data_IF_578136145846
#
_entry.id   IF_578136145846
#
_cell.length_a   1.000
_cell.length_b   1.000
_cell.length_c   1.000
_cell.angle_alpha   90.00
_cell.angle_beta   90.00
_cell.angle_gamma   90.00
#
_symmetry.space_group_name_H-M   'P 1'
#
loop_
_entity.id
_entity.type
_entity.pdbx_description
1 polymer ?
#
# COMPACT_ATOMS: atom_id res chain seq x y z
N UNK A 1 -17.08 -14.82 -3.21
CA UNK A 1 -17.77 -16.06 -3.31
C UNK A 1 -19.44 -15.61 -3.13
N UNK A 2 -20.38 -15.46 -3.46
CA UNK A 2 -21.74 -15.90 -3.46
C UNK A 2 -22.51 -16.35 -2.00
N UNK A 3 -23.19 -15.65 -1.19
CA UNK A 3 -24.16 -16.08 -0.24
C UNK A 3 -24.61 -17.42 -0.85
N UNK A 4 -25.09 -17.43 -1.93
CA UNK A 4 -25.72 -18.43 -2.46
C UNK A 4 -24.98 -20.15 -2.36
N UNK A 5 -23.54 -19.52 -2.75
CA UNK A 5 -22.49 -21.03 -2.99
C UNK A 5 -22.02 -21.31 -1.59
N UNK A 6 -21.83 -20.35 -0.65
CA UNK A 6 -21.61 -20.57 0.45
C UNK A 6 -22.58 -22.10 0.99
N UNK A 7 -23.72 -21.49 1.57
CA UNK A 7 -25.03 -22.27 1.80
C UNK A 7 -25.09 -23.33 0.96
N UNK A 8 -25.26 -23.82 -0.55
CA UNK A 8 -25.10 -24.73 -0.71
C UNK A 8 -23.61 -26.04 -0.33
N UNK A 9 -22.97 -24.91 -0.53
CA UNK A 9 -21.88 -25.81 -0.15
C UNK A 9 -21.81 -26.63 1.68
N UNK A 10 -22.37 -26.01 2.37
CA UNK A 10 -22.45 -26.13 3.75
C UNK A 10 -23.46 -27.79 3.83
N UNK A 11 -24.44 -27.17 3.04
CA UNK A 11 -25.62 -28.52 3.40
C UNK A 11 -25.22 -29.15 2.11
N UNK A 12 -24.22 -29.38 1.05
CA UNK A 12 -23.65 -30.47 0.57
C UNK A 12 -22.54 -30.95 1.64
N UNK A 13 -21.83 -30.47 2.22
CA UNK A 13 -20.87 -31.08 3.38
C UNK A 13 -21.42 -31.87 4.71
N UNK A 14 -22.49 -31.00 4.50
CA UNK A 14 -23.60 -32.17 6.19
C UNK A 14 -24.66 -32.48 5.50
N UNK A 15 -25.08 -33.24 4.85
CA UNK A 15 -26.24 -33.87 4.47
C UNK A 15 -27.54 -33.47 5.45
N UNK A 16 -28.54 -32.87 5.86
CA UNK A 16 -29.63 -33.02 6.33
C UNK A 16 -29.22 -32.14 7.64
N UNK A 17 -28.64 -31.07 7.33
CA UNK A 17 -28.09 -30.23 8.56
C UNK A 17 -29.50 -28.86 8.87
N UNK A 18 -29.75 -29.10 10.24
CA UNK A 18 -30.43 -28.04 10.95
C UNK A 18 -30.52 -26.29 10.70
N UNK A 19 -31.15 -25.66 10.86
CA UNK A 19 -31.19 -24.29 11.08
C UNK A 19 -29.86 -23.66 11.60
N UNK A 20 -30.14 -24.12 12.68
CA UNK A 20 -28.83 -23.29 13.97
C UNK A 20 -26.93 -24.16 13.44
N UNK A 21 -27.02 -25.62 13.20
CA UNK A 21 -25.81 -25.39 12.53
C UNK A 21 -25.37 -24.98 11.49
N UNK A 22 -26.13 -24.44 10.67
CA UNK A 22 -25.67 -23.63 8.89
C UNK A 22 -25.57 -22.15 9.68
N UNK A 23 -26.33 -21.90 10.72
CA UNK A 23 -26.09 -20.60 10.71
C UNK A 23 -24.71 -20.30 11.66
N UNK A 24 -24.43 -21.61 12.52
CA UNK A 24 -23.36 -21.31 12.86
C UNK A 24 -21.87 -21.55 11.90
N UNK A 25 -22.13 -22.59 10.84
CA UNK A 25 -21.09 -22.56 9.82
C UNK A 25 -21.17 -21.02 9.07
N UNK A 26 -22.15 -20.71 8.64
CA UNK A 26 -22.68 -19.30 7.93
C UNK A 26 -22.05 -17.91 8.85
N UNK A 27 -22.39 -18.14 9.65
CA UNK A 27 -22.01 -16.45 10.57
C UNK A 27 -20.57 -15.91 10.39
N UNK A 28 -19.71 -16.67 10.10
CA UNK A 28 -18.25 -16.30 10.66
C UNK A 28 -18.25 -15.16 9.27
N UNK A 29 -18.58 -15.27 8.37
CA UNK A 29 -18.79 -13.87 7.49
C UNK A 29 -19.53 -12.91 7.81
N UNK A 30 -20.03 -12.85 8.72
CA UNK A 30 -20.60 -11.46 9.35
C UNK A 30 -20.50 -10.87 10.65
N UNK A 31 -19.89 -9.88 10.70
CA UNK A 31 -19.62 -8.40 11.88
C UNK A 31 -20.92 -8.73 12.77
N UNK A 32 -22.28 -8.96 12.64
CA UNK A 32 -23.23 -8.93 13.12
C UNK A 32 -24.26 -10.42 13.07
N UNK A 33 -24.13 -11.01 14.51
CA UNK A 33 -25.63 -12.33 14.34
C UNK A 33 -26.57 -12.08 13.75
N UNK A 34 -27.21 -10.76 14.17
CA UNK A 34 -28.83 -10.40 13.84
C UNK A 34 -28.80 -10.47 11.91
N UNK A 35 -27.90 -9.73 11.02
CA UNK A 35 -27.45 -9.38 9.96
C UNK A 35 -27.43 -10.73 9.36
N UNK A 36 -26.41 -11.67 9.84
CA UNK A 36 -26.36 -13.08 9.37
C UNK A 36 -27.38 -14.22 9.36
N UNK A 37 -28.26 -13.98 10.58
CA UNK A 37 -30.03 -14.81 11.01
C UNK A 37 -30.81 -14.09 9.45
N UNK A 38 -30.97 -12.55 9.18
CA UNK A 38 -31.40 -12.22 7.99
C UNK A 38 -31.25 -12.61 6.86
N UNK A 39 -30.14 -12.63 6.54
CA UNK A 39 -29.29 -13.35 5.19
C UNK A 39 -29.99 -14.68 4.89
N UNK A 40 -29.39 -15.30 6.01
CA UNK A 40 -29.45 -16.69 6.05
C UNK A 40 -30.79 -17.04 5.78
N UNK A 41 -31.97 -16.66 6.54
CA UNK A 41 -33.62 -16.67 6.49
C UNK A 41 -33.44 -16.43 5.09
N UNK A 42 -33.32 -15.74 4.56
CA UNK A 42 -33.75 -14.93 2.74
C UNK A 42 -33.18 -16.01 1.83
N UNK A 43 -31.93 -16.18 2.36
CA UNK A 43 -31.37 -17.16 0.82
C UNK A 43 -31.69 -18.45 1.30
N UNK A 44 -32.36 -18.92 2.46
CA UNK A 44 -32.40 -20.38 2.66
C UNK A 44 -34.07 -20.54 1.78
N UNK A 45 -34.73 -19.06 1.82
CA UNK A 45 -36.19 -19.35 1.12
C UNK A 45 -36.40 -19.19 -0.22
N UNK A 46 -34.83 -18.43 -0.79
CA UNK A 46 -34.78 -18.18 -2.19
C UNK A 46 -33.98 -19.43 -2.85
N UNK A 47 -33.14 -19.71 -2.11
CA UNK A 47 -33.16 -21.52 -2.22
C UNK A 47 -33.78 -22.43 -2.38
N UNK A 48 -34.83 -22.38 -1.56
CA UNK A 48 -35.66 -23.77 -1.73
C UNK A 48 -36.51 -23.54 -2.83
N UNK A 49 -37.39 -22.39 -2.96
CA UNK A 49 -38.31 -22.04 -3.83
C UNK A 49 -37.59 -22.19 -4.99
N UNK A 50 -36.12 -21.80 -5.67
CA UNK A 50 -35.30 -22.20 -6.70
C UNK A 50 -35.32 -23.62 -7.32
N UNK A 51 -35.24 -24.42 -6.42
CA UNK A 51 -35.20 -26.00 -6.21
C UNK A 51 -33.71 -26.38 -6.09
N UNK A 52 -32.79 -25.48 -5.58
CA UNK A 52 -31.78 -26.27 -5.04
C UNK A 52 -31.57 -26.70 -3.66
N UNK A 53 -32.41 -26.39 -3.12
CA UNK A 53 -32.14 -27.21 -1.13
C UNK A 53 -34.15 -27.43 -1.26
N UNK A 54 -34.00 -28.98 -0.22
CA UNK A 54 -35.03 -28.86 0.33
C UNK A 54 -34.84 -29.15 1.71
N UNK A 55 -36.07 -28.92 2.07
CA UNK A 55 -36.22 -28.84 3.54
C UNK A 55 -37.15 -29.78 3.80
N UNK A 56 -37.17 -30.64 4.43
CA UNK A 56 -37.55 -31.73 5.66
C UNK A 56 -37.26 -31.78 7.02
N UNK A 57 -38.57 -31.69 7.45
CA UNK A 57 -38.38 -31.53 8.85
C UNK A 57 -37.55 -30.55 9.34
N UNK A 58 -37.43 -29.85 9.82
CA UNK A 58 -36.47 -28.12 9.77
C UNK A 58 -35.30 -28.85 9.41
N UNK A 59 -34.31 -30.12 8.60
CA UNK A 59 -33.97 -30.12 7.69
C UNK A 59 -33.78 -29.64 6.46
N UNK A 60 -32.09 -29.59 6.41
CA UNK A 60 -32.14 -28.34 4.62
C UNK A 60 -31.20 -29.61 4.13
N UNK A 61 -31.36 -30.31 2.51
CA UNK A 61 -30.46 -30.88 2.03
C UNK A 61 -30.51 -30.91 0.58
N UNK A 62 -29.41 -30.85 -0.28
CA UNK A 62 -29.06 -30.61 -1.73
C UNK A 62 -30.25 -31.43 -2.35
N UNK A 63 -30.33 -30.78 -3.59
CA UNK A 63 -31.39 -31.54 -4.50
C UNK A 63 -29.78 -31.53 -5.94
N UNK A 64 -30.44 -32.15 -6.99
CA UNK A 64 -29.58 -32.55 -7.96
C UNK A 64 -28.98 -30.86 -8.63
N UNK A 65 -30.35 -29.96 -8.39
CA UNK A 65 -29.91 -28.82 -9.22
C UNK A 65 -29.05 -27.78 -8.14
N UNK A 66 -29.00 -28.22 -7.07
CA UNK A 66 -28.19 -27.72 -5.95
C UNK A 66 -26.56 -28.12 -6.17
N UNK A 67 -26.62 -29.53 -6.62
CA UNK A 67 -25.85 -29.93 -6.83
C UNK A 67 -24.76 -29.88 -7.81
N UNK A 68 -25.31 -29.40 -9.04
CA UNK A 68 -25.06 -28.99 -10.39
C UNK A 68 -24.80 -27.42 -10.40
N UNK A 69 -24.80 -26.64 -9.48
CA UNK A 69 -25.02 -25.05 -9.68
C UNK A 69 -23.29 -24.71 -8.67
N UNK A 70 -23.22 -25.91 -7.68
CA UNK A 70 -22.56 -25.83 -6.76
C UNK A 70 -21.19 -26.69 -8.08
N UNK A 71 -21.04 -27.57 -8.55
CA UNK A 71 -20.41 -28.56 -9.68
C UNK A 71 -20.26 -27.00 -10.72
N UNK A 72 -21.04 -26.48 -11.84
CA UNK A 72 -20.64 -25.29 -12.12
C UNK A 72 -20.05 -24.33 -12.20
N UNK A 73 -19.74 -23.98 -10.79
CA UNK A 73 -19.15 -23.22 -10.00
C UNK A 73 -17.73 -23.20 -10.02
N UNK A 74 -17.86 -24.39 -9.31
CA UNK A 74 -15.88 -24.85 -8.75
C UNK A 74 -15.72 -25.35 -10.65
N UNK A 75 -16.07 -25.75 -11.45
CA UNK A 75 -15.30 -26.37 -12.37
C UNK A 75 -14.94 -24.77 -13.33
N UNK A 76 -16.23 -23.77 -13.22
CA UNK A 76 -16.07 -22.47 -14.09
C UNK A 76 -14.91 -21.72 -13.45
N UNK A 77 -15.01 -21.27 -12.11
CA UNK A 77 -14.42 -20.03 -11.57
C UNK A 77 -12.86 -21.11 -11.48
N UNK A 78 -12.59 -22.42 -10.72
CA UNK A 78 -11.60 -22.83 -9.56
C UNK A 78 -10.94 -23.31 -11.10
N UNK A 79 -11.42 -24.60 -12.04
CA UNK A 79 -10.58 -25.27 -12.51
C UNK A 79 -10.24 -24.14 -14.02
N UNK A 80 -10.89 -23.77 -14.73
CA UNK A 80 -10.45 -22.85 -15.78
C UNK A 80 -9.61 -22.13 -15.24
N UNK A 81 -9.72 -21.02 -14.19
CA UNK A 81 -9.35 -20.13 -13.46
C UNK A 81 -7.54 -20.73 -13.31
N UNK A 82 -7.88 -21.89 -12.54
CA UNK A 82 -6.30 -22.23 -12.73
C UNK A 82 -5.74 -22.73 -14.33
N UNK A 83 -6.25 -22.93 -15.07
CA UNK A 83 -5.95 -23.89 -16.01
C UNK A 83 -5.48 -22.06 -17.15
N UNK A 84 -6.40 -21.25 -17.05
CA UNK A 84 -6.14 -20.30 -17.69
C UNK A 84 -4.51 -19.50 -17.04
N UNK A 85 -4.70 -19.36 -15.89
CA UNK A 85 -3.17 -18.77 -14.98
C UNK A 85 -2.30 -19.58 -14.78
N UNK A 86 -2.30 -20.76 -14.68
CA UNK A 86 -0.84 -21.77 -14.92
C UNK A 86 -0.38 -21.49 -16.89
N UNK A 87 -1.17 -21.99 -17.21
CA UNK A 87 -1.18 -21.64 -19.25
C UNK A 87 -0.40 -20.94 -19.68
N UNK A 88 -0.58 -19.74 -18.80
CA UNK A 88 0.10 -17.80 -19.19
C UNK A 88 1.59 -18.05 -19.19
N UNK A 89 2.17 -17.59 -20.07
CA UNK A 89 3.67 -17.39 -20.60
C UNK A 89 4.35 -16.59 -19.19
N UNK A 90 3.76 -16.01 -18.28
CA UNK A 90 3.96 -15.53 -17.06
C UNK A 90 2.94 -15.91 -15.84
N UNK A 91 3.23 -17.19 -15.60
CA UNK A 91 2.12 -17.61 -14.32
C UNK A 91 2.60 -17.05 -13.11
N UNK A 92 4.23 -17.21 -13.05
CA UNK A 92 4.85 -16.19 -11.15
C UNK A 92 4.13 -15.05 -11.31
N UNK A 93 3.68 -14.19 -12.42
CA UNK A 93 2.95 -12.73 -11.87
C UNK A 93 1.37 -13.24 -11.30
N UNK A 94 0.98 -14.24 -11.75
CA UNK A 94 -0.24 -14.93 -11.21
C UNK A 94 -0.16 -15.76 -9.47
N UNK A 95 0.73 -15.27 -9.35
CA UNK A 95 1.26 -16.71 -7.67
C UNK A 95 0.80 -16.79 -7.11
N UNK A 96 0.13 -15.54 -6.30
CA UNK A 96 -0.60 -15.33 -5.30
C UNK A 96 -2.18 -16.05 -5.46
N UNK A 97 -2.96 -15.85 -6.63
CA UNK A 97 -4.05 -16.09 -7.32
C UNK A 97 -3.60 -17.88 -7.57
N UNK A 98 -3.03 -18.49 -7.99
CA UNK A 98 -2.62 -19.45 -8.25
C UNK A 98 -2.91 -20.33 -7.05
N UNK A 99 -1.98 -19.70 -5.97
CA UNK A 99 -1.85 -20.45 -4.83
C UNK A 99 -3.32 -20.43 -3.92
N UNK A 100 -3.85 -19.43 -4.16
CA UNK A 100 -5.50 -18.95 -3.53
C UNK A 100 -6.31 -20.34 -4.05
N UNK A 101 -6.17 -20.33 -5.08
CA UNK A 101 -7.32 -21.42 -5.78
C UNK A 101 -6.31 -22.65 -5.99
N UNK A 102 -5.17 -23.19 -5.59
CA UNK A 102 -4.75 -24.42 -5.20
C UNK A 102 -4.85 -25.04 -3.94
N UNK A 103 -4.84 -23.82 -3.32
CA UNK A 103 -5.56 -23.88 -1.52
C UNK A 103 -6.80 -24.52 -1.49
N UNK A 104 -7.87 -23.92 -2.07
CA UNK A 104 -9.26 -23.86 -2.34
C UNK A 104 -9.51 -25.33 -2.86
N UNK A 105 -8.85 -25.40 -3.97
CA UNK A 105 -9.20 -27.11 -4.60
C UNK A 105 -8.53 -28.26 -3.83
N UNK A 106 -7.47 -28.03 -3.08
CA UNK A 106 -6.86 -29.10 -2.14
C UNK A 106 -7.85 -29.18 -1.03
N UNK A 107 -8.29 -28.05 -0.46
CA UNK A 107 -9.21 -28.19 1.04
C UNK A 107 -10.24 -28.98 0.78
N UNK A 108 -11.12 -28.57 -0.28
CA UNK A 108 -12.09 -29.10 -0.78
C UNK A 108 -12.01 -30.07 -1.48
N UNK A 109 -11.40 -30.77 -2.35
CA UNK A 109 -10.87 -32.03 -2.75
C UNK A 109 -10.79 -32.69 -1.31
N UNK A 110 -10.21 -32.76 -0.24
CA UNK A 110 -10.27 -33.44 0.77
C UNK A 110 -11.68 -34.15 0.92
N UNK A 111 -12.44 -32.91 1.03
CA UNK A 111 -13.88 -32.96 1.92
C UNK A 111 -15.07 -33.35 0.66
N UNK A 112 -14.45 -33.37 -0.64
CA UNK A 112 -15.57 -34.01 -1.74
C UNK A 112 -14.45 -34.78 -2.74
N UNK A 113 -15.09 -36.43 -2.94
CA UNK A 113 -14.29 -37.10 -3.67
C UNK A 113 -14.50 -37.06 -5.10
N UNK A 114 -15.91 -36.62 -5.38
CA UNK A 114 -16.73 -36.24 -7.01
C UNK A 114 -16.04 -35.27 -7.55
N UNK A 115 -15.59 -34.14 -6.20
CA UNK A 115 -14.64 -32.46 -6.97
C UNK A 115 -13.56 -33.15 -7.24
N UNK A 116 -13.22 -34.10 -6.31
CA UNK A 116 -11.38 -34.30 -6.38
C UNK A 116 -11.12 -35.40 -7.55
N UNK A 117 -12.09 -36.21 -8.41
CA UNK A 117 -12.30 -36.56 -9.16
C UNK A 117 -12.28 -35.75 -10.54
N UNK A 118 -13.64 -35.35 -10.50
CA UNK A 118 -13.72 -34.34 -11.79
C UNK A 118 -12.36 -32.47 -11.58
N UNK A 119 -11.76 -32.79 -10.87
CA UNK A 119 -10.75 -31.93 -11.11
C UNK A 119 -9.16 -32.19 -11.18
N UNK A 120 -9.15 -33.76 -11.01
CA UNK A 120 -8.11 -34.47 -11.85
C UNK A 120 -8.34 -34.47 -13.13
N UNK A 121 -9.50 -34.98 -13.39
CA UNK A 121 -10.09 -34.67 -14.83
C UNK A 121 -9.74 -34.13 -15.95
N UNK A 122 -9.98 -32.52 -15.26
CA UNK A 122 -10.47 -30.89 -15.49
C UNK A 122 -9.28 -30.03 -15.77
N UNK A 123 -8.13 -30.71 -14.91
CA UNK A 123 -7.01 -29.26 -15.24
C UNK A 123 -6.39 -30.23 -16.40
N UNK A 124 -5.93 -28.85 -16.93
CA UNK A 124 -5.24 -28.97 -18.16
C UNK A 124 -3.37 -28.89 -17.98
N UNK A 125 -3.46 -28.73 -17.20
CA UNK A 125 -1.67 -28.61 -16.57
C UNK A 125 -1.43 -29.97 -15.93
N UNK A 126 0.31 -30.70 -15.87
CA UNK A 126 -0.06 -31.61 -14.93
C UNK A 126 1.08 -31.03 -13.24
N UNK A 127 1.34 -31.42 -12.53
CA UNK A 127 2.43 -30.53 -11.47
C UNK A 127 3.81 -30.34 -11.79
N UNK A 128 4.32 -30.67 -12.87
CA UNK A 128 5.29 -30.59 -13.26
C UNK A 128 5.54 -29.29 -13.39
N UNK A 129 4.19 -28.44 -14.15
CA UNK A 129 4.32 -27.17 -14.24
C UNK A 129 4.19 -26.87 -13.34
N UNK A 130 3.41 -26.62 -11.98
CA UNK A 130 3.74 -26.06 -10.87
C UNK A 130 5.35 -26.01 -10.37
N UNK A 131 6.06 -26.96 -10.37
CA UNK A 131 7.48 -27.56 -10.10
C UNK A 131 8.28 -26.36 -10.86
N UNK A 132 8.14 -26.17 -12.32
CA UNK A 132 8.61 -24.97 -13.38
C UNK A 132 8.51 -23.94 -12.58
N UNK A 133 6.98 -23.66 -12.49
CA UNK A 133 6.29 -22.21 -11.68
C UNK A 133 7.42 -21.77 -10.59
N UNK A 134 7.18 -22.62 -9.73
CA UNK A 134 8.43 -22.83 -8.30
C UNK A 134 9.72 -22.23 -8.28
N UNK A 135 10.55 -23.31 -9.84
CA UNK A 135 11.71 -22.42 -9.32
C UNK A 135 11.90 -21.28 -10.43
N UNK A 136 11.36 -20.85 -11.48
CA UNK A 136 11.15 -19.56 -11.98
C UNK A 136 10.80 -18.45 -11.07
N UNK A 137 9.76 -18.68 -9.82
CA UNK A 137 9.95 -18.07 -9.36
C UNK A 137 11.12 -17.65 -8.08
N UNK A 138 11.34 -18.51 -7.55
CA UNK A 138 12.54 -18.99 -6.53
C UNK A 138 13.92 -18.08 -7.49
N UNK A 139 14.15 -17.91 -8.72
CA UNK A 139 15.11 -17.40 -9.31
C UNK A 139 14.96 -16.14 -9.46
N UNK A 140 13.37 -15.54 -9.66
CA UNK A 140 12.87 -14.40 -9.30
C UNK A 140 13.13 -13.39 -8.02
N UNK A 141 13.09 -14.56 -7.18
CA UNK A 141 13.26 -13.97 -5.75
C UNK A 141 14.66 -13.54 -5.46
N UNK A 142 16.25 -14.71 -6.02
CA UNK A 142 16.94 -14.61 -5.74
C UNK A 142 17.69 -13.53 -6.54
N UNK A 143 16.93 -13.18 -7.51
CA UNK A 143 17.45 -11.62 -8.48
C UNK A 143 17.07 -10.64 -7.61
N UNK A 144 15.51 -10.29 -7.07
CA UNK A 144 15.54 -9.70 -6.19
C UNK A 144 16.03 -9.26 -5.41
N UNK A 145 16.64 -10.64 -4.64
CA UNK A 145 17.27 -9.72 -3.39
C UNK A 145 18.76 -9.24 -3.33
N UNK A 146 19.36 -10.11 -4.80
CA UNK A 146 21.05 -9.45 -5.19
C UNK A 146 20.68 -7.86 -5.70
N UNK A 147 19.43 -7.89 -6.54
CA UNK A 147 19.88 -6.20 -6.26
C UNK A 147 19.43 -5.41 -5.35
N UNK A 148 18.10 -5.67 -4.76
CA UNK A 148 18.31 -5.06 -3.40
C UNK A 148 19.68 -4.75 -2.55
N UNK A 149 20.48 -5.79 -2.74
CA UNK A 149 21.55 -5.73 -1.97
C UNK A 149 22.64 -4.70 -2.84
N UNK A 150 22.73 -4.55 -4.57
CA UNK A 150 23.62 -3.76 -5.14
C UNK A 150 23.16 -2.50 -5.00
N UNK A 151 21.88 -2.69 -5.14
CA UNK A 151 20.97 -0.86 -4.98
C UNK A 151 21.32 -0.68 -3.65
N UNK A 152 21.52 -1.07 -2.73
CA UNK A 152 21.30 -0.56 -1.17
C UNK A 152 23.05 -0.32 -1.22
N UNK A 153 24.03 -1.09 -1.75
CA UNK A 153 25.82 -0.62 -1.77
C UNK A 153 25.65 0.68 -2.77
N UNK A 154 24.80 0.92 -3.81
CA UNK A 154 25.16 1.81 -4.92
C UNK A 154 24.49 3.04 -3.86
N UNK A 155 23.47 3.02 -3.49
CA UNK A 155 23.02 3.80 -2.19
C UNK A 155 23.83 4.87 -1.02
N UNK A 156 24.65 3.75 -0.77
CA UNK A 156 25.91 4.41 0.24
C UNK A 156 27.23 4.44 -0.43
N UNK A 157 27.56 3.74 -1.65
CA UNK A 157 28.57 4.79 -2.38
C UNK A 157 27.67 6.52 -2.58
N UNK A 158 26.68 6.69 -3.17
CA UNK A 158 26.39 7.97 -3.29
C UNK A 158 26.70 8.59 -2.33
N UNK A 159 26.19 8.01 -0.62
CA UNK A 159 26.01 8.79 0.38
C UNK A 159 27.72 9.37 0.81
N UNK A 160 28.90 8.04 0.80
CA UNK A 160 30.28 8.21 0.85
C UNK A 160 30.56 9.21 0.26
N UNK A 161 30.25 9.43 -1.08
CA UNK A 161 30.58 10.29 -2.10
C UNK A 161 30.29 11.82 -1.88
N UNK A 162 28.95 11.59 -1.01
CA UNK A 162 28.69 13.16 -0.25
C UNK A 162 27.65 13.97 -1.49
N UNK A 163 26.90 12.90 -2.19
CA UNK A 163 26.06 13.19 -3.11
C UNK A 163 24.72 13.80 -2.41
N UNK A 164 23.94 14.95 -2.76
CA UNK A 164 22.85 15.90 -2.40
C UNK A 164 22.00 14.87 -1.65
N UNK A 165 21.43 15.41 -0.16
CA UNK A 165 20.43 14.26 0.35
C UNK A 165 19.52 15.37 0.79
N UNK A 166 18.14 15.34 1.03
CA UNK A 166 16.96 16.73 1.50
C UNK A 166 16.44 16.06 2.65
N UNK A 167 16.08 16.65 3.64
CA UNK A 167 14.59 16.38 4.31
C UNK A 167 13.79 17.63 4.34
N UNK A 168 12.13 17.19 4.75
CA UNK A 168 11.78 18.45 4.70
C UNK A 168 10.98 18.05 6.01
N UNK A 169 10.47 18.83 6.71
CA UNK A 169 10.34 19.67 8.19
C UNK A 169 8.77 20.54 8.24
N UNK A 170 7.64 20.51 9.04
CA UNK A 170 6.61 21.16 9.28
C UNK A 170 7.38 22.60 9.14
N UNK A 171 6.69 23.81 8.95
CA UNK A 171 7.30 25.05 8.84
C UNK A 171 6.58 25.89 10.09
N UNK A 172 7.24 25.60 11.31
CA UNK A 172 6.83 26.05 12.22
C UNK A 172 7.58 26.27 13.40
N UNK A 173 7.20 27.45 14.79
CA UNK A 173 8.59 28.12 15.51
C UNK A 173 9.69 27.16 16.14
N UNK A 174 9.33 25.49 15.97
CA UNK A 174 10.22 24.91 16.44
C UNK A 174 11.13 24.23 15.23
N UNK A 175 10.96 24.64 14.04
CA UNK A 175 11.55 24.53 12.93
C UNK A 175 12.56 25.55 12.38
N UNK A 176 12.06 26.81 12.85
CA UNK A 176 12.78 28.00 12.63
C UNK A 176 13.91 27.97 13.75
N UNK A 177 14.06 27.40 14.73
CA UNK A 177 14.81 27.12 15.86
C UNK A 177 15.96 26.41 15.50
N UNK A 178 15.16 25.28 14.93
CA UNK A 178 16.15 24.37 14.28
C UNK A 178 16.97 24.60 12.51
N UNK A 179 16.35 25.21 12.56
CA UNK A 179 16.90 25.92 10.96
C UNK A 179 18.09 27.10 11.24
N UNK A 180 17.71 28.06 12.54
CA UNK A 180 18.83 28.51 12.90
C UNK A 180 19.90 27.85 13.66
N UNK A 181 19.47 26.92 14.39
CA UNK A 181 20.92 25.93 14.65
C UNK A 181 21.90 25.54 13.03
N UNK A 182 20.71 25.17 11.94
CA UNK A 182 21.61 24.52 11.04
C UNK A 182 22.73 25.70 10.23
N UNK A 183 22.44 26.63 9.69
CA UNK A 183 22.43 27.29 8.94
C UNK A 183 23.33 28.39 10.36
N UNK A 184 23.58 28.53 12.01
CA UNK A 184 24.40 29.53 12.39
C UNK A 184 25.78 28.64 12.47
N UNK A 185 25.60 27.15 12.43
CA UNK A 185 26.77 26.02 12.38
C UNK A 185 27.54 26.34 11.13
N UNK A 186 26.80 27.15 10.02
CA UNK A 186 27.87 27.29 8.96
C UNK A 186 29.21 27.96 8.97
N UNK A 187 30.16 28.06 8.07
CA UNK A 187 30.58 28.96 8.44
C UNK A 187 30.67 30.14 7.47
N UNK A 188 29.40 30.28 7.29
CA UNK A 188 29.22 31.50 6.83
C UNK A 188 29.04 33.09 7.31
N UNK A 189 29.34 34.09 7.16
CA UNK A 189 29.12 34.78 7.67
C UNK A 189 28.22 35.92 7.13
N UNK A 190 27.24 35.66 5.87
CA UNK A 190 26.19 36.43 5.44
C UNK A 190 25.55 35.25 4.41
N UNK A 191 24.08 35.05 4.66
CA UNK A 191 23.42 33.99 4.18
C UNK A 191 22.37 35.00 2.95
N UNK A 192 22.07 34.38 1.78
CA UNK A 192 21.14 34.80 0.90
C UNK A 192 19.84 34.09 1.37
N UNK A 193 19.16 34.96 0.97
CA UNK A 193 17.97 35.04 0.75
C UNK A 193 16.94 35.11 -0.39
N UNK A 194 16.28 34.57 -1.30
CA UNK A 194 15.72 34.39 -2.63
C UNK A 194 14.11 34.61 -2.16
N UNK A 195 13.34 35.55 -2.69
CA UNK A 195 12.21 35.17 -2.88
C UNK A 195 11.28 35.81 -3.87
N UNK A 196 10.39 35.74 -4.32
CA UNK A 196 9.35 35.96 -5.38
C UNK A 196 8.68 37.10 -5.06
N UNK A 197 7.78 36.94 -3.76
CA UNK A 197 7.24 38.69 -3.20
C UNK A 197 7.82 39.16 -2.59
N UNK A 198 8.16 40.46 -3.20
CA UNK A 198 9.19 41.25 -2.88
C UNK A 198 8.71 41.96 -2.08
N UNK A 199 7.34 42.35 -1.50
CA UNK A 199 7.15 42.51 -0.02
C UNK A 199 7.99 41.67 1.47
N UNK A 200 7.84 40.43 1.20
CA UNK A 200 8.69 39.33 1.79
C UNK A 200 10.16 40.00 1.84
N UNK A 201 11.11 40.40 1.13
CA UNK A 201 12.11 40.91 0.70
C UNK A 201 12.28 42.03 1.20
N UNK A 202 11.59 42.89 1.39
CA UNK A 202 11.57 44.78 2.08
C UNK A 202 11.23 44.22 3.24
N UNK A 203 10.57 43.45 3.70
CA UNK A 203 10.34 43.55 5.49
C UNK A 203 11.57 42.30 6.36
N UNK A 204 11.78 41.63 5.00
CA UNK A 204 13.39 40.94 5.67
C UNK A 204 14.80 42.50 5.92
N UNK A 205 14.44 43.23 4.71
CA UNK A 205 15.60 44.41 4.38
C UNK A 205 15.43 45.66 5.77
N UNK A 206 14.18 45.70 6.53
CA UNK A 206 13.49 46.49 7.70
C UNK A 206 14.05 45.81 8.70
N UNK A 207 13.50 44.46 9.22
CA UNK A 207 13.94 43.72 10.36
C UNK A 207 14.77 43.53 10.27
N UNK A 208 15.24 43.09 9.58
CA UNK A 208 17.28 42.29 9.88
C UNK A 208 17.93 43.14 9.60
N UNK A 209 18.21 44.88 9.05
CA UNK A 209 19.05 45.46 8.43
C UNK A 209 19.80 44.81 7.26
N UNK A 210 19.01 43.99 6.21
CA UNK A 210 20.11 43.34 5.25
C UNK A 210 20.44 44.44 4.42
N UNK A 211 21.18 43.73 3.68
CA UNK A 211 21.51 44.45 2.43
C UNK A 211 21.15 43.83 1.01
N UNK A 212 19.81 44.69 0.68
CA UNK A 212 19.46 44.25 -0.42
C UNK A 212 19.73 44.26 -1.50
N UNK A 213 19.69 43.50 -2.31
CA UNK A 213 20.37 42.90 -4.00
C UNK A 213 18.63 42.63 -5.06
N UNK A 214 19.55 43.20 -6.43
CA UNK A 214 18.04 42.61 -7.08
C UNK A 214 17.55 40.86 -6.74
N UNK A 215 16.59 40.60 -6.81
CA UNK A 215 15.67 39.62 -6.19
C UNK A 215 16.19 38.90 -4.94
N UNK A 216 17.11 39.47 -4.33
CA UNK A 216 17.77 38.20 -3.18
C UNK A 216 18.12 39.49 -2.40
N UNK A 217 18.28 39.19 -0.89
CA UNK A 217 19.12 39.78 0.55
C UNK A 217 20.00 39.00 0.92
N UNK A 218 20.92 40.25 1.32
CA UNK A 218 22.14 39.19 2.14
C UNK A 218 22.06 39.85 3.32
N UNK A 219 21.98 38.55 4.45
CA UNK A 219 21.41 38.54 5.96
C UNK A 219 22.61 37.90 6.43
N UNK A 220 22.79 39.54 7.21
CA UNK A 220 24.37 38.76 8.07
C UNK A 220 24.04 37.70 9.10
N UNK A 221 24.68 36.39 9.96
CA UNK A 221 24.60 35.86 10.24
C UNK A 221 23.59 35.94 11.78
N UNK A 222 24.40 37.03 12.23
CA UNK A 222 23.61 37.46 13.47
C UNK A 222 22.00 38.18 13.35
N UNK A 223 22.03 38.10 11.87
CA UNK A 223 20.54 39.07 11.93
C UNK A 223 19.17 38.13 11.19
N UNK A 224 19.83 36.70 11.10
CA UNK A 224 19.05 35.46 10.20
C UNK A 224 18.01 34.99 11.75
N UNK A 225 18.00 35.08 13.03
CA UNK A 225 17.12 35.06 13.14
C UNK A 225 15.54 35.62 13.07
N UNK A 226 15.80 37.46 12.93
CA UNK A 226 15.07 38.00 12.89
C UNK A 226 14.65 37.70 11.15
N UNK A 227 15.47 37.35 9.88
CA UNK A 227 14.78 36.94 8.87
C UNK A 227 14.27 35.75 8.69
N UNK A 228 14.39 34.38 9.49
CA UNK A 228 13.60 33.89 9.62
C UNK A 228 12.12 33.87 10.07
N UNK A 229 12.21 34.70 11.63
CA UNK A 229 11.04 35.03 12.02
C UNK A 229 10.03 35.58 10.80
N UNK A 230 10.34 36.71 9.92
CA UNK A 230 9.92 37.20 9.17
C UNK A 230 9.44 36.06 7.90
N UNK A 231 10.37 34.88 7.64
CA UNK A 231 9.90 33.99 6.48
C UNK A 231 8.39 33.23 6.75
N UNK A 232 8.47 33.10 8.65
CA UNK A 232 7.25 32.33 9.03
C UNK A 232 6.16 32.92 9.44
N UNK A 233 6.30 34.20 9.58
CA UNK A 233 5.05 35.13 9.70
C UNK A 233 4.62 35.44 8.23
N UNK A 234 5.13 35.23 7.34
CA UNK A 234 4.60 35.34 5.56
C UNK A 234 4.27 34.35 5.25
N UNK A 235 4.36 33.18 5.73
CA UNK A 235 4.16 31.73 5.13
C UNK A 235 3.32 31.69 4.10
N UNK A 236 2.23 32.33 4.32
CA UNK A 236 0.95 32.32 3.52
C UNK A 236 0.95 33.14 2.28
N UNK A 237 2.26 33.59 2.24
CA UNK A 237 2.65 34.38 0.56
C UNK A 237 3.42 33.45 -0.14
N UNK A 238 4.19 32.45 0.00
CA UNK A 238 4.90 31.35 -0.61
C UNK A 238 4.14 30.15 -1.39
N UNK A 239 2.73 30.63 -1.75
CA UNK A 239 2.04 30.19 -2.45
C UNK A 239 2.55 30.24 -4.12
N UNK A 240 2.74 31.12 -4.26
CA UNK A 240 3.24 31.58 -5.69
C UNK A 240 4.93 31.19 -6.09
N UNK A 241 5.28 31.06 -5.29
CA UNK A 241 6.65 30.47 -4.91
C UNK A 241 7.47 30.36 -3.70
N UNK A 242 8.44 29.53 -3.71
CA UNK A 242 8.74 28.98 -2.75
C UNK A 242 10.18 30.26 -2.24
N UNK A 243 9.94 30.99 -0.90
CA UNK A 243 11.54 31.67 -0.79
C UNK A 243 12.42 30.77 -0.51
N UNK A 244 13.76 31.05 -0.94
CA UNK A 244 15.12 29.81 -0.61
C UNK A 244 15.98 30.82 -0.04
N UNK A 245 16.51 30.28 0.90
CA UNK A 245 17.80 30.30 1.93
C UNK A 245 18.67 29.24 1.84
N UNK A 246 20.13 30.38 1.31
CA UNK A 246 21.55 29.88 0.84
C UNK A 246 22.34 29.85 1.48
N UNK A 247 23.56 29.09 1.65
CA UNK A 247 24.70 28.85 2.48
C UNK A 247 25.34 28.10 1.70
N UNK A 248 26.78 28.34 1.93
CA UNK A 248 28.16 27.83 0.63
C UNK A 248 28.16 26.45 0.99
N UNK A 249 27.01 25.64 1.68
CA UNK A 249 27.15 24.03 1.80
C UNK A 249 25.34 23.36 1.69
N UNK A 250 24.61 24.25 2.44
CA UNK A 250 23.00 23.61 2.62
C UNK A 250 21.92 24.74 1.73
N UNK A 251 21.13 24.54 1.09
CA UNK A 251 19.39 25.54 0.63
C UNK A 251 18.67 24.98 1.25
N UNK A 252 17.74 25.77 2.11
CA UNK A 252 16.41 25.59 2.23
C UNK A 252 15.31 26.42 1.56
N UNK A 253 14.40 25.69 1.30
CA UNK A 253 13.41 26.05 0.34
C UNK A 253 12.01 26.33 1.35
N UNK A 254 11.24 27.06 1.22
CA UNK A 254 10.31 27.60 2.52
C UNK A 254 8.90 27.56 1.59
N UNK A 255 8.26 26.94 2.04
CA UNK A 255 6.81 26.53 1.35
C UNK A 255 5.45 26.73 2.69
N UNK A 256 4.43 27.13 2.43
CA UNK A 256 3.72 27.60 3.14
C UNK A 256 3.50 26.54 4.63
N UNK A 257 3.34 25.39 4.59
CA UNK A 257 3.44 23.88 5.61
C UNK A 257 4.43 23.55 5.97
N UNK A 258 5.87 23.98 5.01
CA UNK A 258 6.98 22.82 5.23
C UNK A 258 8.22 24.05 4.71
N UNK A 259 9.24 23.05 5.49
CA UNK A 259 10.46 23.72 5.12
C UNK A 259 11.45 22.68 4.54
N UNK A 260 11.89 22.60 2.95
CA UNK A 260 12.87 21.63 2.67
C UNK A 260 14.34 21.78 2.59
N UNK A 261 15.33 21.16 3.54
CA UNK A 261 16.33 21.78 3.19
C UNK A 261 17.67 20.38 2.51
N UNK A 262 18.63 20.84 1.99
CA UNK A 262 18.72 19.84 0.89
C UNK A 262 20.60 20.60 0.85
N UNK A 263 21.20 19.91 0.35
CA UNK A 263 22.61 19.80 0.23
C UNK A 263 23.91 18.54 0.20
N UNK A 264 24.56 18.11 1.08
CA UNK A 264 25.36 16.94 0.80
C UNK A 264 25.73 16.35 1.69
N UNK A 265 24.97 14.93 1.60
CA UNK A 265 24.84 13.87 2.22
C UNK A 265 25.22 13.94 4.01
N UNK A 266 26.23 14.10 3.76
CA UNK A 266 27.38 14.46 5.10
C UNK A 266 26.90 15.87 6.10
N UNK A 267 26.74 16.78 5.49
CA UNK A 267 25.90 18.06 5.86
C UNK A 267 24.18 17.66 6.76
N UNK A 268 23.54 17.14 5.36
CA UNK A 268 22.20 17.34 5.75
C UNK A 268 22.04 15.92 7.23
N UNK A 269 22.81 14.87 7.33
CA UNK A 269 22.62 14.03 7.95
C UNK A 269 22.83 14.12 9.32
N UNK A 270 23.79 15.46 9.71
CA UNK A 270 23.93 16.11 11.16
C UNK A 270 22.56 16.18 11.91
N UNK A 271 21.84 16.57 10.76
CA UNK A 271 20.50 17.98 10.74
C UNK A 271 19.20 16.82 10.95
N UNK A 272 19.12 15.74 10.30
CA UNK A 272 17.94 14.78 9.94
C UNK A 272 17.66 13.85 11.29
N UNK A 273 17.86 14.29 12.26
CA UNK A 273 17.93 13.38 13.72
C UNK A 273 16.74 14.42 14.57
#
# INVERSE_FOLDING_TARGET
MTTKNAILLIAKQNPGIDYNSLLTKFSHSYSNPNSARAALSRSLKDLTTLGYLVRKENRYSLLEKGEAEIYSEIKNKLVLGLNMEVGQKRAVDAIDSIVAKLQVLIERGRQDRDLLKTSKGSLDFPVSELDAISESLDKKVRHLEYISRVFSEQVRAMKELGFNDSFARAFDEHSVSSLLLVFSGQPDQEFIIEAEPQAVLGAICEKASAKARPGSVAVAKDSLRAALAVLSENKGLFNAGPARLFSSSLRAEFFPDRVVVSGPFNEVSKWKQ
#
